data_IF_995932175287
#
_entry.id   IF_995932175287
#
_cell.length_a   1.000
_cell.length_b   1.000
_cell.length_c   1.000
_cell.angle_alpha   90.00
_cell.angle_beta   90.00
_cell.angle_gamma   90.00
#
_symmetry.space_group_name_H-M   'P 1'
#
loop_
_entity.id
_entity.type
_entity.pdbx_description
1 polymer ?
#
# COMPACT_ATOMS: atom_id res chain seq x y z
N UNK A 1 -4.94 6.53 3.22
CA UNK A 1 -6.01 6.06 3.31
C UNK A 1 -7.06 6.72 3.93
N UNK A 2 -7.19 6.62 5.42
CA UNK A 2 -8.04 7.89 6.46
C UNK A 2 -8.05 9.15 6.16
N UNK A 3 -7.11 9.87 5.44
CA UNK A 3 -7.71 11.26 4.87
C UNK A 3 -8.51 11.15 3.55
N UNK A 4 -7.97 10.64 2.92
CA UNK A 4 -9.12 10.98 1.62
C UNK A 4 -9.38 9.49 1.02
N UNK A 5 -9.83 8.69 2.00
CA UNK A 5 -10.92 7.39 1.76
C UNK A 5 -12.46 7.83 1.96
N UNK A 6 -12.86 8.68 1.08
CA UNK A 6 -13.93 9.13 1.26
C UNK A 6 -14.93 9.00 -0.19
N UNK A 7 -16.12 8.93 0.39
CA UNK A 7 -17.16 8.95 -1.00
C UNK A 7 -18.21 10.28 -1.22
N UNK A 8 -17.83 11.39 -0.49
CA UNK A 8 -18.95 12.12 -0.63
C UNK A 8 -18.01 13.64 -0.43
N UNK A 9 -17.95 14.77 -1.38
CA UNK A 9 -17.28 16.21 -1.14
C UNK A 9 -17.58 16.97 0.15
N UNK A 10 -16.80 18.22 0.29
CA UNK A 10 -17.21 18.65 1.11
C UNK A 10 -18.79 19.64 1.32
N UNK A 11 -19.35 19.36 -0.10
CA UNK A 11 -20.86 19.99 -0.45
C UNK A 11 -21.37 19.00 0.26
N UNK A 12 -21.00 17.52 0.74
CA UNK A 12 -22.17 16.49 0.76
C UNK A 12 -22.38 15.47 -0.40
N UNK A 13 -22.26 15.80 -1.79
CA UNK A 13 -22.52 15.30 -2.80
C UNK A 13 -21.67 13.54 -2.90
N UNK A 14 -22.39 12.97 -3.43
CA UNK A 14 -21.21 11.89 -4.24
C UNK A 14 -20.48 11.80 -5.04
N UNK A 15 -19.40 11.56 -4.73
CA UNK A 15 -18.21 11.80 -5.66
C UNK A 15 -18.28 10.62 -7.05
N UNK A 16 -17.93 11.33 -8.08
CA UNK A 16 -18.12 10.74 -9.38
C UNK A 16 -17.11 9.66 -10.13
N UNK A 17 -15.41 9.48 -9.45
CA UNK A 17 -14.59 8.83 -9.71
C UNK A 17 -14.32 8.44 -8.06
N UNK A 18 -13.60 7.69 -7.81
CA UNK A 18 -12.56 7.02 -7.10
C UNK A 18 -11.82 7.81 -6.70
N UNK A 19 -11.78 8.06 -4.95
CA UNK A 19 -10.81 9.01 -4.78
C UNK A 19 -9.37 8.41 -3.69
N UNK A 20 -9.28 8.06 -2.65
CA UNK A 20 -7.96 8.15 -2.14
C UNK A 20 -7.37 6.22 -2.38
N UNK A 21 -6.00 6.22 -2.93
CA UNK A 21 -6.18 5.06 -3.50
C UNK A 21 -5.54 3.81 -1.76
N UNK A 22 -5.20 2.81 -2.54
CA UNK A 22 -4.93 1.61 -1.29
C UNK A 22 -3.36 2.10 -1.31
N UNK A 23 -2.75 2.26 -0.26
CA UNK A 23 -0.93 2.72 0.01
C UNK A 23 -0.97 1.54 0.61
N UNK A 24 0.16 0.53 0.11
CA UNK A 24 0.83 -0.55 0.79
C UNK A 24 2.46 -0.95 0.51
N UNK A 25 2.98 -1.57 1.36
CA UNK A 25 4.45 -1.63 0.69
C UNK A 25 5.32 -2.40 2.11
N UNK A 26 6.52 -2.45 1.36
CA UNK A 26 7.54 -3.12 2.46
C UNK A 26 9.04 -2.57 2.29
N UNK A 27 9.76 -2.34 3.45
CA UNK A 27 11.04 -2.14 2.70
C UNK A 27 11.83 -3.04 1.89
N UNK A 28 12.75 -2.39 1.14
CA UNK A 28 13.88 -3.16 0.23
C UNK A 28 14.70 -3.63 1.32
N UNK A 29 15.76 -5.08 0.53
CA UNK A 29 15.40 -5.50 -0.77
C UNK A 29 14.21 -6.78 0.00
N UNK A 30 13.69 -6.54 1.00
CA UNK A 30 12.22 -7.79 1.75
C UNK A 30 11.28 -7.75 0.85
N UNK A 31 10.53 -6.87 0.34
CA UNK A 31 9.68 -6.87 -0.88
C UNK A 31 9.82 -6.85 -2.21
N UNK A 32 11.07 -7.26 -2.70
CA UNK A 32 11.21 -7.69 -3.84
C UNK A 32 11.03 -9.22 -4.02
N UNK A 33 11.72 -9.84 -2.92
CA UNK A 33 11.50 -11.05 -2.39
C UNK A 33 9.77 -12.06 -2.14
N UNK A 34 9.03 -11.07 -1.91
CA UNK A 34 7.32 -11.05 -1.64
C UNK A 34 6.63 -10.63 -3.06
N UNK A 35 6.38 -9.65 -3.48
CA UNK A 35 5.24 -9.16 -4.19
C UNK A 35 5.90 -8.30 -5.67
N UNK A 36 7.30 -8.16 -5.95
CA UNK A 36 7.56 -7.56 -6.90
C UNK A 36 7.20 -8.24 -8.25
N UNK A 37 6.99 -9.79 -7.95
CA UNK A 37 6.35 -10.38 -9.36
C UNK A 37 5.39 -9.90 -9.77
N UNK A 38 4.37 -9.90 -8.50
CA UNK A 38 3.22 -9.14 -9.47
C UNK A 38 3.12 -7.89 -9.78
N UNK A 39 4.23 -6.66 -9.04
CA UNK A 39 4.59 -5.59 -9.67
C UNK A 39 4.97 -5.31 -11.08
N UNK A 40 5.43 -7.11 -11.38
CA UNK A 40 6.63 -7.03 -12.56
C UNK A 40 5.28 -7.07 -13.84
N UNK A 41 4.95 -8.33 -13.77
CA UNK A 41 4.19 -9.25 -14.76
C UNK A 41 2.86 -9.33 -14.36
N UNK A 42 2.15 -8.59 -13.18
CA UNK A 42 0.71 -8.90 -12.79
C UNK A 42 0.29 -8.21 -13.69
N UNK A 43 -1.15 -8.00 -13.56
CA UNK A 43 -2.14 -7.49 -14.62
C UNK A 43 -2.67 -6.02 -14.39
N UNK A 44 -2.51 -5.84 -12.89
CA UNK A 44 -2.04 -4.64 -12.20
C UNK A 44 -1.25 -3.82 -12.81
N UNK A 45 -1.45 -2.51 -12.82
CA UNK A 45 -1.22 -1.33 -12.60
C UNK A 45 -0.73 -0.88 -11.35
N UNK A 46 0.28 -0.58 -11.02
CA UNK A 46 0.83 -0.62 -9.29
C UNK A 46 1.75 0.52 -9.64
N UNK A 47 1.75 2.02 -9.55
CA UNK A 47 2.29 3.23 -9.30
C UNK A 47 3.47 3.21 -8.18
N UNK A 48 4.59 2.94 -8.35
CA UNK A 48 5.80 2.74 -7.16
C UNK A 48 6.45 4.10 -6.62
N UNK A 49 6.70 4.83 -5.46
CA UNK A 49 7.30 4.99 -4.72
C UNK A 49 8.62 4.22 -4.37
N UNK A 50 9.95 4.90 -4.68
CA UNK A 50 10.88 4.32 -4.39
C UNK A 50 11.59 5.47 -3.44
N UNK A 51 12.02 5.11 -2.19
CA UNK A 51 12.91 6.21 -1.63
C UNK A 51 13.86 5.66 -0.81
N UNK A 52 15.07 6.04 -1.13
CA UNK A 52 16.69 5.95 -1.34
C UNK A 52 17.36 6.83 -0.49
N UNK A 53 18.94 6.48 0.27
CA UNK A 53 19.48 7.31 0.73
C UNK A 53 20.80 6.95 0.60
N UNK A 54 21.42 7.72 0.35
CA UNK A 54 23.00 8.03 -0.57
C UNK A 54 23.48 7.96 0.61
N UNK A 55 23.87 8.21 1.85
CA UNK A 55 24.69 7.79 2.88
C UNK A 55 24.45 6.83 3.75
N UNK A 56 24.80 5.41 3.95
CA UNK A 56 24.60 4.71 5.19
C UNK A 56 24.94 5.04 6.63
N UNK A 57 23.72 4.83 7.57
CA UNK A 57 23.87 5.03 8.94
C UNK A 57 25.14 3.77 9.44
N UNK A 58 25.13 2.73 8.97
CA UNK A 58 25.90 1.16 9.30
C UNK A 58 27.45 1.70 8.50
N UNK A 59 27.76 0.91 9.63
CA UNK A 59 29.39 0.78 8.64
C UNK A 59 29.72 -0.34 7.39
N UNK A 60 28.65 -0.82 6.75
CA UNK A 60 29.17 -1.73 5.69
C UNK A 60 28.48 -0.92 4.96
N UNK A 61 29.36 -0.25 3.79
CA UNK A 61 29.65 0.45 2.95
C UNK A 61 28.83 -0.21 1.53
N UNK A 62 29.51 -1.41 1.83
CA UNK A 62 29.33 -2.47 0.49
C UNK A 62 27.93 -3.16 0.48
N UNK A 63 27.11 -3.57 1.56
CA UNK A 63 25.86 -3.83 1.76
C UNK A 63 24.69 -2.65 1.24
N UNK A 64 25.74 -1.44 1.73
CA UNK A 64 24.61 -0.04 1.23
C UNK A 64 24.57 -0.05 -0.32
N UNK A 65 25.63 0.05 -0.79
CA UNK A 65 26.01 -0.12 -2.45
C UNK A 65 25.03 -0.69 -3.07
N UNK A 66 25.05 -2.07 -2.56
CA UNK A 66 24.14 -3.18 -3.08
C UNK A 66 22.53 -3.02 -3.25
N UNK A 67 22.43 -2.10 -1.92
CA UNK A 67 21.19 -1.69 -1.38
C UNK A 67 20.43 -0.69 -2.44
N UNK A 68 21.33 0.22 -2.73
CA UNK A 68 21.11 1.51 -3.66
C UNK A 68 21.06 0.67 -5.60
N UNK A 69 21.68 -0.23 -5.73
CA UNK A 69 22.06 -0.57 -6.64
C UNK A 69 20.58 -1.74 -6.72
N UNK A 70 20.19 -2.40 -6.16
CA UNK A 70 18.69 -2.89 -6.10
C UNK A 70 17.57 -2.04 -6.33
N UNK A 71 17.74 -0.95 -5.70
CA UNK A 71 16.82 0.42 -5.88
C UNK A 71 16.80 0.70 -7.44
N UNK A 72 18.15 1.36 -7.96
CA UNK A 72 17.89 1.83 -8.88
C UNK A 72 17.37 0.74 -9.81
N UNK A 73 18.06 -0.81 -9.82
CA UNK A 73 17.90 -1.72 -10.79
C UNK A 73 16.13 -2.06 -10.81
N UNK A 74 15.68 -1.66 -9.49
CA UNK A 74 14.11 -2.04 -9.53
C UNK A 74 13.41 -1.04 -10.41
N UNK A 75 13.39 0.17 -10.15
CA UNK A 75 13.08 1.74 -11.23
C UNK A 75 13.50 1.34 -12.59
N UNK A 76 14.59 1.18 -13.26
CA UNK A 76 14.82 0.61 -14.36
C UNK A 76 13.83 0.05 -15.04
N UNK A 77 13.85 -1.68 -14.49
CA UNK A 77 13.80 -2.75 -15.01
C UNK A 77 12.01 -2.54 -14.98
N UNK A 78 10.94 -1.80 -13.93
CA UNK A 78 9.67 -1.30 -14.23
C UNK A 78 9.33 -0.01 -15.82
N UNK A 79 10.04 0.24 -15.51
CA UNK A 79 10.06 1.90 -16.63
C UNK A 79 10.29 0.72 -18.28
N UNK A 80 11.85 0.07 -18.45
CA UNK A 80 12.08 -0.80 -19.76
C UNK A 80 11.46 -1.94 -19.98
N UNK A 81 10.91 -2.85 -18.98
CA UNK A 81 11.15 -4.13 -18.84
C UNK A 81 12.35 -4.65 -19.99
N UNK A 82 11.86 -6.22 -20.36
CA UNK A 82 12.66 -7.13 -21.32
C UNK A 82 11.60 -7.44 -22.28
N UNK A 83 11.74 -7.57 -23.33
CA UNK A 83 11.63 -7.69 -24.38
C UNK A 83 11.72 -9.46 -25.38
N UNK A 84 10.80 -10.06 -25.71
CA UNK A 84 10.55 -11.07 -26.06
C UNK A 84 11.99 -11.21 -27.41
N UNK A 85 12.42 -10.09 -28.29
CA UNK A 85 13.47 -10.52 -29.18
C UNK A 85 14.83 -10.06 -28.08
N UNK A 86 14.69 -9.18 -27.00
CA UNK A 86 16.12 -9.38 -26.20
C UNK A 86 16.20 -10.92 -25.69
N UNK A 87 15.26 -11.34 -24.90
CA UNK A 87 15.67 -12.67 -24.37
C UNK A 87 15.75 -14.06 -25.67
N UNK A 88 15.41 -13.62 -26.56
CA UNK A 88 16.01 -14.54 -27.88
C UNK A 88 17.49 -14.11 -27.88
N UNK A 89 17.83 -12.92 -27.91
CA UNK A 89 19.17 -12.94 -28.13
C UNK A 89 19.82 -13.00 -26.75
N UNK A 90 19.94 -13.53 -25.82
CA UNK A 90 20.17 -14.17 -24.74
C UNK A 90 19.90 -15.74 -24.83
N UNK A 91 19.21 -16.44 -25.86
CA UNK A 91 19.30 -17.61 -26.15
C UNK A 91 18.80 -18.36 -25.12
N UNK A 92 17.24 -17.48 -24.83
CA UNK A 92 16.41 -18.09 -23.73
C UNK A 92 15.38 -19.07 -24.65
N UNK A 93 15.00 -20.36 -24.54
CA UNK A 93 14.21 -21.44 -24.82
C UNK A 93 12.92 -20.62 -25.34
N UNK A 94 13.02 -20.34 -26.42
CA UNK A 94 11.43 -20.51 -26.99
C UNK A 94 9.91 -20.60 -26.07
N UNK A 95 10.13 -21.71 -25.80
CA UNK A 95 9.08 -22.07 -24.54
C UNK A 95 8.76 -21.04 -23.68
N UNK A 96 9.90 -20.85 -22.93
CA UNK A 96 10.46 -19.55 -21.82
C UNK A 96 10.03 -18.41 -22.38
N UNK A 97 10.47 -18.07 -22.95
CA UNK A 97 10.03 -16.51 -23.94
C UNK A 97 8.76 -15.69 -22.82
N UNK A 98 8.24 -15.92 -23.17
CA UNK A 98 6.23 -15.42 -23.21
C UNK A 98 6.91 -15.34 -21.50
N UNK A 99 6.91 -16.22 -20.26
CA UNK A 99 7.04 -15.77 -18.81
C UNK A 99 8.09 -15.52 -18.50
N UNK A 100 9.09 -15.20 -19.41
CA UNK A 100 10.17 -14.30 -18.92
C UNK A 100 10.20 -12.87 -19.79
N UNK A 101 8.79 -12.68 -20.56
CA UNK A 101 8.96 -10.99 -20.94
C UNK A 101 8.36 -10.12 -19.63
N UNK A 102 9.18 -9.19 -20.06
CA UNK A 102 8.30 -7.95 -19.10
C UNK A 102 7.77 -6.82 -19.73
N UNK A 103 6.91 -6.83 -19.78
CA UNK A 103 5.97 -5.45 -20.43
C UNK A 103 7.32 -4.34 -20.24
N UNK A 104 7.80 -4.05 -18.78
CA UNK A 104 7.66 -2.76 -19.14
C UNK A 104 6.74 -1.36 -19.02
N UNK A 105 6.68 0.16 -18.91
CA UNK A 105 5.67 0.65 -18.98
C UNK A 105 4.74 0.96 -17.90
N UNK A 106 5.47 0.65 -16.80
CA UNK A 106 5.36 0.94 -15.08
C UNK A 106 6.20 2.05 -14.29
N UNK A 107 4.61 2.53 -14.16
CA UNK A 107 5.52 4.07 -13.70
C UNK A 107 6.12 4.22 -12.40
N UNK A 108 7.11 4.66 -11.84
CA UNK A 108 7.78 4.81 -10.73
C UNK A 108 8.42 6.53 -10.23
N UNK A 109 8.48 6.66 -9.22
CA UNK A 109 9.12 7.99 -8.95
C UNK A 109 10.03 7.22 -7.65
N UNK A 110 11.64 8.17 -7.65
CA UNK A 110 12.65 8.08 -7.17
C UNK A 110 12.95 9.12 -6.32
N UNK A 111 12.35 8.72 -4.98
CA UNK A 111 13.16 9.76 -3.84
C UNK A 111 14.83 9.60 -3.60
N UNK A 112 15.74 10.36 -3.67
CA UNK A 112 17.05 10.27 -3.34
C UNK A 112 17.16 11.16 -2.28
N UNK A 113 17.57 10.48 -1.19
CA UNK A 113 17.72 11.74 -0.02
C UNK A 113 19.32 11.43 0.29
N UNK A 114 20.12 12.62 0.61
CA UNK A 114 21.54 12.47 1.54
C UNK A 114 21.52 11.67 2.12
N UNK A 115 20.72 11.55 3.44
CA UNK A 115 21.08 10.80 4.52
C UNK A 115 20.40 10.82 5.18
N UNK A 116 19.68 9.44 5.84
CA UNK A 116 18.50 9.25 7.03
C UNK A 116 18.84 9.96 8.31
N UNK A 117 18.59 11.06 8.51
CA UNK A 117 18.25 12.05 9.90
C UNK A 117 17.21 12.61 10.26
N UNK A 118 16.78 12.83 11.47
CA UNK A 118 15.45 13.24 12.09
C UNK A 118 14.54 14.15 11.33
N UNK A 119 15.95 15.49 11.02
CA UNK A 119 15.64 16.20 9.88
C UNK A 119 14.88 15.61 8.50
N UNK A 120 15.59 15.08 7.61
CA UNK A 120 15.19 14.12 6.90
C UNK A 120 14.13 13.34 6.70
N UNK A 121 13.78 12.84 8.05
CA UNK A 121 12.79 11.78 8.14
C UNK A 121 11.39 12.84 8.29
N UNK A 122 11.39 13.88 8.86
CA UNK A 122 10.77 14.79 8.91
C UNK A 122 10.19 15.76 7.66
N UNK A 123 10.94 15.60 6.42
CA UNK A 123 10.82 16.25 5.92
C UNK A 123 10.03 15.29 4.70
N UNK A 124 10.06 14.36 4.65
CA UNK A 124 9.42 12.42 4.36
C UNK A 124 7.95 12.88 4.65
N UNK A 125 8.03 12.69 5.83
CA UNK A 125 6.33 12.71 6.26
C UNK A 125 5.89 14.13 5.68
N UNK A 126 6.20 15.28 6.13
CA UNK A 126 5.48 16.62 5.91
C UNK A 126 5.55 16.41 3.97
N UNK A 127 6.25 15.95 3.17
CA UNK A 127 6.31 15.83 1.86
C UNK A 127 5.00 15.02 1.99
N UNK A 128 4.89 13.92 1.96
CA UNK A 128 3.75 13.19 1.82
C UNK A 128 2.23 13.59 2.86
N UNK A 129 2.36 14.60 3.84
CA UNK A 129 1.04 14.93 4.21
C UNK A 129 0.93 16.27 3.02
N UNK A 130 1.61 16.88 2.64
CA UNK A 130 0.97 17.84 1.81
C UNK A 130 0.97 16.83 0.71
N UNK A 131 1.35 16.12 -0.29
CA UNK A 131 0.95 15.48 -1.38
C UNK A 131 -0.63 14.52 -1.16
N UNK A 132 -0.94 14.03 0.18
CA UNK A 132 -2.02 14.03 0.43
C UNK A 132 -2.89 14.96 0.32
N UNK A 133 -3.10 16.11 0.76
CA UNK A 133 -3.72 17.15 1.49
C UNK A 133 -4.36 17.85 -0.34
N UNK A 134 -2.94 17.88 -1.05
CA UNK A 134 -3.25 18.06 -2.56
C UNK A 134 -4.32 17.19 -3.31
N UNK A 135 -4.17 16.07 -2.99
CA UNK A 135 -5.43 15.17 -3.72
C UNK A 135 -6.43 15.26 -3.19
N UNK A 136 -6.40 15.62 -1.89
CA UNK A 136 -7.80 15.84 -1.21
C UNK A 136 -8.18 17.50 -1.66
N UNK A 137 -7.77 18.03 -1.96
CA UNK A 137 -8.36 19.38 -2.24
C UNK A 137 -8.65 19.38 -4.10
N UNK A 138 -8.22 18.63 -4.62
CA UNK A 138 -8.80 17.99 -6.00
C UNK A 138 -9.86 17.26 -6.66
N UNK A 139 -10.25 16.27 -5.37
CA UNK A 139 -11.72 15.67 -5.22
C UNK A 139 -12.32 16.54 -4.54
N UNK A 140 -11.87 17.76 -4.03
CA UNK A 140 -13.07 18.40 -2.89
C UNK A 140 -13.85 17.58 -1.43
N UNK A 141 -12.43 17.08 -1.28
CA UNK A 141 -13.21 15.95 -0.14
C UNK A 141 -12.29 16.75 1.33
N UNK A 142 -12.89 16.27 2.22
CA UNK A 142 -12.41 16.35 4.06
C UNK A 142 -11.74 15.78 4.25
N UNK A 143 -9.95 16.02 4.20
CA UNK A 143 -9.08 15.63 4.39
C UNK A 143 -8.83 14.51 5.71
N UNK A 144 -9.43 15.56 6.57
CA UNK A 144 -9.08 15.68 8.18
C UNK A 144 -10.43 15.72 8.92
N UNK A 145 -11.26 14.83 8.65
CA UNK A 145 -12.45 13.69 9.22
C UNK A 145 -12.03 12.87 9.30
N UNK A 146 -13.01 11.75 9.82
CA UNK A 146 -12.81 10.26 9.80
C UNK A 146 -14.14 9.55 10.52
N UNK A 147 -15.05 10.13 9.84
CA UNK A 147 -16.32 9.84 10.41
C UNK A 147 -16.87 8.25 10.29
N UNK A 148 -15.83 7.31 9.22
CA UNK A 148 -16.05 5.97 9.17
C UNK A 148 -15.53 5.63 10.17
N UNK A 149 -14.83 5.43 10.89
CA UNK A 149 -14.52 4.33 11.71
C UNK A 149 -15.67 4.53 13.11
N UNK A 150 -16.63 5.14 13.29
CA UNK A 150 -17.70 5.61 14.39
C UNK A 150 -18.60 4.57 14.22
N UNK A 151 -19.51 3.63 13.29
CA UNK A 151 -20.38 2.81 12.91
C UNK A 151 -19.23 1.60 13.69
N UNK A 152 -18.30 1.22 13.52
CA UNK A 152 -17.52 0.03 13.87
C UNK A 152 -17.32 0.23 15.43
N UNK A 153 -17.42 1.28 16.26
CA UNK A 153 -16.79 1.84 17.84
C UNK A 153 -17.84 1.07 18.54
N UNK A 154 -19.46 1.62 17.57
CA UNK A 154 -20.87 1.84 17.84
C UNK A 154 -21.09 -0.06 18.41
N UNK A 155 -21.18 -0.81 17.13
CA UNK A 155 -21.38 -1.78 16.99
C UNK A 155 -20.67 -2.71 17.78
N UNK A 156 -19.12 -2.37 18.25
CA UNK A 156 -18.42 -3.63 18.85
C UNK A 156 -18.54 -3.33 20.46
N UNK A 157 -19.08 -2.04 21.13
CA UNK A 157 -19.86 -1.65 22.38
C UNK A 157 -21.19 -2.76 22.30
N UNK A 158 -21.92 -2.76 21.23
CA UNK A 158 -23.40 -3.58 21.38
C UNK A 158 -22.94 -5.48 21.52
N UNK A 159 -22.13 -5.92 20.99
CA UNK A 159 -21.61 -6.72 20.70
C UNK A 159 -21.09 -7.34 21.84
N UNK A 160 -19.95 -5.92 22.67
CA UNK A 160 -19.52 -6.17 24.46
C UNK A 160 -20.72 -6.49 25.07
N UNK A 161 -21.82 -5.70 25.51
CA UNK A 161 -23.04 -5.86 26.03
C UNK A 161 -23.59 -7.00 26.14
N UNK A 162 -23.56 -7.39 24.61
CA UNK A 162 -24.46 -8.60 24.53
C UNK A 162 -23.41 -9.87 24.87
N UNK A 163 -21.99 -9.78 25.08
CA UNK A 163 -21.18 -11.02 25.34
C UNK A 163 -21.07 -10.93 26.89
N UNK A 164 -21.82 -9.78 27.76
CA UNK A 164 -21.52 -10.06 29.13
C UNK A 164 -23.25 -10.43 29.46
N UNK A 165 -23.97 -10.31 28.82
CA UNK A 165 -25.38 -10.44 28.95
C UNK A 165 -25.75 -9.51 29.46
N UNK A 166 -25.67 -8.88 29.45
CA UNK A 166 -26.06 -6.87 30.36
C UNK A 166 -27.49 -6.85 29.31
N UNK A 167 -27.33 -7.04 27.94
CA UNK A 167 -28.33 -6.60 27.11
C UNK A 167 -28.51 -7.67 25.34
N UNK A 168 -29.61 -7.73 25.19
CA UNK A 168 -29.44 -8.71 23.58
C UNK A 168 -30.10 -7.36 22.50
N UNK A 169 -28.98 -7.40 21.83
CA UNK A 169 -29.11 -6.38 20.84
C UNK A 169 -29.76 -6.74 19.44
N UNK A 170 -30.58 -6.35 18.47
CA UNK A 170 -30.69 -7.10 16.99
C UNK A 170 -29.45 -7.13 16.64
N UNK A 171 -29.55 -8.45 16.00
CA UNK A 171 -28.44 -8.81 15.31
C UNK A 171 -28.71 -9.56 14.09
N UNK A 172 -28.34 -9.39 12.84
CA UNK A 172 -28.48 -10.73 11.62
C UNK A 172 -27.98 -12.11 12.23
N UNK A 173 -28.66 -13.01 11.10
CA UNK A 173 -28.27 -14.70 11.35
C UNK A 173 -26.46 -14.72 11.33
N UNK A 174 -25.76 -13.93 10.64
CA UNK A 174 -24.48 -14.75 10.68
C UNK A 174 -23.69 -13.88 12.38
N UNK A 175 -23.60 -12.52 12.35
CA UNK A 175 -23.22 -12.44 13.59
C UNK A 175 -23.70 -13.02 15.28
N UNK A 176 -25.01 -13.14 14.44
CA UNK A 176 -25.75 -14.31 15.96
C UNK A 176 -25.29 -15.37 16.09
N UNK A 177 -25.01 -16.19 14.76
CA UNK A 177 -24.49 -17.55 14.59
C UNK A 177 -22.87 -17.52 15.72
N UNK A 178 -22.23 -16.52 14.74
CA UNK A 178 -20.48 -16.39 15.15
C UNK A 178 -20.46 -15.91 16.77
N UNK A 179 -21.50 -15.11 17.14
CA UNK A 179 -21.74 -14.65 18.73
C UNK A 179 -21.90 -16.09 19.53
N UNK A 180 -22.74 -16.38 19.28
CA UNK A 180 -22.93 -17.96 19.65
C UNK A 180 -22.21 -18.96 20.10
N UNK A 181 -21.55 -19.00 18.84
CA UNK A 181 -20.09 -20.13 18.52
C UNK A 181 -19.51 -19.67 19.49
N UNK A 182 -18.77 -18.31 19.57
CA UNK A 182 -18.03 -17.80 20.39
C UNK A 182 -17.91 -18.08 22.04
N UNK A 183 -19.52 -17.55 22.31
CA UNK A 183 -20.09 -17.95 23.77
C UNK A 183 -19.86 -19.28 24.20
N UNK A 184 -20.10 -20.26 23.46
CA UNK A 184 -20.01 -21.44 23.74
C UNK A 184 -18.69 -22.57 23.60
N UNK A 185 -18.06 -21.96 22.61
CA UNK A 185 -16.35 -22.13 23.28
C UNK A 185 -15.64 -21.32 24.26
N UNK A 186 -15.80 -20.53 24.68
CA UNK A 186 -15.78 -20.35 26.42
C UNK A 186 -16.13 -20.77 27.54
N UNK A 187 -17.25 -21.77 27.18
CA UNK A 187 -17.95 -22.18 28.51
C UNK A 187 -18.85 -21.04 29.10
N UNK A 188 -19.35 -20.08 28.28
CA UNK A 188 -20.97 -19.46 28.83
C UNK A 188 -21.86 -20.00 28.09
#
# INVERSE_FOLDING_TARGET
MESNGKSVDEAGQLLSVDSGPIIWGEPGTDGQHSFYQLIHQGTRLIPCDFIGFCHPLSASAEQHELLMANLIAQAEALAFGKTAEELRAECVSEAQVPFRTFAGNRPSSVLLVDALSPHSLGTLVALYEHSVFTQGIIWGIDSFDQWGVELGKVLAQRIVSDMEGKTRHPHDGSTLTLLERYLRRRGH
#
